data_IF_515711314021
#
_entry.id   IF_515711314021
#
_cell.length_a   1.000
_cell.length_b   1.000
_cell.length_c   1.000
_cell.angle_alpha   90.00
_cell.angle_beta   90.00
_cell.angle_gamma   90.00
#
_symmetry.space_group_name_H-M   'P 1'
#
loop_
_entity.id
_entity.type
_entity.pdbx_description
1 polymer ?
#
# COMPACT_ATOMS: atom_id res chain seq x y z
N UNK A 1 15.12 4.35 9.34
CA UNK A 1 15.17 2.54 9.09
C UNK A 1 13.60 2.17 7.61
N UNK A 2 14.35 1.46 6.96
CA UNK A 2 13.38 0.81 5.60
C UNK A 2 12.93 -0.50 6.01
N UNK A 3 11.93 -0.19 5.72
CA UNK A 3 11.27 -1.99 5.69
C UNK A 3 10.42 -2.23 4.58
N UNK A 4 10.37 -3.44 3.71
CA UNK A 4 9.51 -4.25 3.08
C UNK A 4 8.59 -4.74 3.33
N UNK A 5 7.30 -4.20 3.03
CA UNK A 5 6.10 -5.05 3.79
C UNK A 5 5.77 -6.61 2.42
N UNK A 6 5.98 -7.36 3.21
CA UNK A 6 5.29 -8.79 2.66
C UNK A 6 3.62 -8.63 2.40
N UNK A 7 3.56 -9.16 1.01
CA UNK A 7 2.10 -9.44 0.92
C UNK A 7 1.74 -11.22 1.42
N UNK A 8 0.92 -10.74 2.60
CA UNK A 8 0.23 -11.87 3.55
C UNK A 8 -0.71 -12.73 2.36
N UNK A 9 -0.15 -14.33 2.11
CA UNK A 9 -1.43 -15.17 1.59
C UNK A 9 -2.13 -15.91 2.84
N UNK A 10 -3.25 -14.98 2.48
CA UNK A 10 -4.03 -16.42 3.62
C UNK A 10 -4.15 -17.86 3.11
N UNK A 11 -3.51 -18.43 3.77
CA UNK A 11 -4.07 -19.97 3.27
C UNK A 11 -5.30 -20.59 4.04
N UNK A 12 -6.57 -20.30 3.15
CA UNK A 12 -7.47 -20.91 3.16
C UNK A 12 -7.26 -22.44 3.06
N UNK A 13 -7.60 -23.64 4.03
CA UNK A 13 -7.27 -24.83 3.54
C UNK A 13 -7.36 -25.39 2.24
N UNK A 14 -7.91 -25.02 1.21
CA UNK A 14 -8.19 -25.66 0.26
C UNK A 14 -6.71 -25.77 -0.76
N UNK A 15 -6.04 -26.97 -0.77
CA UNK A 15 -4.74 -27.39 -1.66
C UNK A 15 -5.09 -27.26 -3.04
N UNK A 16 -4.20 -26.14 -3.68
CA UNK A 16 -4.12 -26.15 -5.00
C UNK A 16 -2.93 -26.05 -5.90
N UNK A 17 -1.90 -26.48 -6.19
CA UNK A 17 -0.74 -26.61 -6.93
C UNK A 17 -0.54 -25.52 -7.85
N UNK A 18 0.26 -24.37 -7.18
CA UNK A 18 0.04 -23.55 -8.72
C UNK A 18 0.03 -21.94 -7.94
N UNK A 19 1.47 -21.79 -7.25
CA UNK A 19 1.75 -20.29 -6.69
C UNK A 19 1.52 -19.06 -7.21
N UNK A 20 0.75 -18.16 -7.82
CA UNK A 20 0.81 -16.70 -8.39
C UNK A 20 -0.39 -16.12 -6.80
N UNK A 21 0.33 -14.99 -6.18
CA UNK A 21 -0.46 -14.40 -4.89
C UNK A 21 -2.01 -13.76 -5.92
N UNK A 22 -2.87 -14.04 -5.31
CA UNK A 22 -3.73 -13.40 -5.74
C UNK A 22 -3.94 -11.77 -6.53
N UNK A 23 -4.04 -11.70 -7.47
CA UNK A 23 -4.11 -10.39 -7.76
C UNK A 23 -5.01 -9.21 -7.60
N UNK A 24 -6.64 -10.22 -7.10
CA UNK A 24 -7.70 -9.34 -6.73
C UNK A 24 -7.30 -8.56 -5.35
N UNK A 25 -8.31 -7.42 -5.58
CA UNK A 25 -8.52 -6.91 -4.36
C UNK A 25 -9.44 -7.34 -3.23
N UNK A 26 -9.51 -7.35 -2.36
CA UNK A 26 -9.10 -6.56 -1.62
C UNK A 26 -7.38 -7.12 -0.98
N UNK A 27 -6.23 -6.81 -0.98
CA UNK A 27 -4.69 -7.50 -0.69
C UNK A 27 -4.00 -6.53 0.59
N UNK A 28 -3.82 -8.07 1.11
CA UNK A 28 -3.24 -7.62 2.56
C UNK A 28 -1.62 -7.80 2.55
N UNK A 29 -1.26 -7.28 3.51
CA UNK A 29 0.19 -6.52 3.64
C UNK A 29 0.65 -6.88 4.96
N UNK A 30 1.74 -7.11 5.44
CA UNK A 30 2.07 -7.20 6.99
C UNK A 30 3.66 -6.69 7.02
N UNK A 31 3.86 -5.43 7.66
CA UNK A 31 5.26 -5.50 7.59
C UNK A 31 5.16 -4.75 9.62
N UNK A 32 6.24 -5.52 10.10
CA UNK A 32 6.63 -5.60 11.59
C UNK A 32 5.16 -5.76 12.49
N UNK A 33 4.64 -4.74 13.03
CA UNK A 33 3.28 -4.63 14.18
C UNK A 33 1.89 -3.99 13.25
N UNK A 34 2.26 -4.47 11.88
CA UNK A 34 1.17 -3.06 11.36
C UNK A 34 0.91 -4.16 9.97
N UNK A 35 -0.56 -4.68 10.26
CA UNK A 35 -1.46 -5.26 9.21
C UNK A 35 -2.00 -3.98 8.13
N UNK A 36 -1.59 -4.00 6.66
CA UNK A 36 -2.41 -3.00 6.01
C UNK A 36 -2.77 -3.63 5.28
N UNK A 37 -4.54 -3.44 4.72
CA UNK A 37 -5.30 -4.15 3.84
C UNK A 37 -5.47 -3.07 2.35
N UNK A 38 -5.39 -2.95 1.67
CA UNK A 38 -5.79 -2.28 0.19
C UNK A 38 -6.79 -2.69 -0.20
N UNK A 39 -8.38 -1.53 -0.75
CA UNK A 39 -8.99 -2.26 -1.17
C UNK A 39 -9.31 -1.19 -2.18
N UNK A 40 -9.90 -1.53 -3.62
CA UNK A 40 -10.29 -0.94 -4.96
C UNK A 40 -11.83 -1.11 -4.97
N UNK A 41 -12.00 0.01 -5.50
CA UNK A 41 -13.52 1.09 -5.65
C UNK A 41 -13.11 1.15 -7.26
N UNK A 42 -14.04 0.69 -7.63
CA UNK A 42 -14.66 1.29 -9.36
C UNK A 42 -15.58 2.38 -9.15
N UNK A 43 -15.48 3.94 -9.86
CA UNK A 43 -16.25 4.67 -10.16
C UNK A 43 -16.72 4.09 -11.33
N UNK A 44 -17.79 4.54 -12.14
CA UNK A 44 -18.49 4.49 -13.48
C UNK A 44 -17.81 4.73 -14.92
N UNK A 45 -17.09 5.72 -14.50
CA UNK A 45 -15.78 6.27 -15.23
C UNK A 45 -14.65 5.81 -16.01
N UNK A 46 -14.49 4.40 -15.11
CA UNK A 46 -12.80 4.11 -15.10
C UNK A 46 -12.03 4.32 -14.78
N UNK A 47 -12.02 5.67 -13.68
CA UNK A 47 -11.21 6.00 -12.73
C UNK A 47 -11.16 5.10 -11.32
N UNK A 48 -10.18 4.68 -10.86
CA UNK A 48 -10.21 3.73 -9.50
C UNK A 48 -10.02 4.46 -7.67
N UNK A 49 -10.58 3.96 -7.22
CA UNK A 49 -10.07 4.65 -5.49
C UNK A 49 -9.30 3.82 -4.86
N UNK A 50 -8.26 3.52 -4.52
CA UNK A 50 -7.94 2.75 -3.68
C UNK A 50 -7.75 3.16 -2.25
N UNK A 51 -7.93 2.50 -1.41
CA UNK A 51 -8.38 2.45 0.05
C UNK A 51 -7.30 1.76 0.75
N UNK A 52 -6.60 2.36 1.72
CA UNK A 52 -6.05 1.70 2.48
C UNK A 52 -6.29 1.76 3.92
N UNK A 53 -5.96 0.88 5.02
CA UNK A 53 -6.52 0.49 6.15
C UNK A 53 -5.40 0.08 6.64
N UNK A 54 -4.76 0.58 7.97
CA UNK A 54 -3.71 0.19 8.64
C UNK A 54 -4.56 -0.31 10.06
N UNK A 55 -4.32 -0.81 10.41
CA UNK A 55 -4.38 -1.67 11.75
C UNK A 55 -2.78 -2.16 12.65
N UNK A 56 -2.77 -1.55 13.78
CA UNK A 56 -1.70 -2.19 14.81
C UNK A 56 -2.16 -3.42 15.57
N UNK A 57 -1.39 -4.68 15.28
CA UNK A 57 -1.22 -6.06 15.72
C UNK A 57 -0.53 -5.62 16.97
N UNK A 58 0.13 -4.91 17.60
CA UNK A 58 0.94 -4.02 18.93
C UNK A 58 -0.11 -3.56 19.63
N UNK A 59 -0.27 -3.97 21.27
CA UNK A 59 -0.86 -3.20 22.07
C UNK A 59 0.17 -1.64 23.04
N UNK A 60 1.44 -1.43 21.88
CA UNK A 60 2.12 -0.61 22.37
C UNK A 60 2.22 0.24 21.38
N UNK A 61 1.71 -0.06 20.09
CA UNK A 61 1.56 0.97 19.14
C UNK A 61 0.38 1.49 18.60
N UNK A 62 -0.39 2.37 18.55
CA UNK A 62 -1.79 3.01 18.69
C UNK A 62 -1.81 3.30 17.22
N UNK A 63 -3.26 3.44 16.40
CA UNK A 63 -3.33 4.18 14.98
C UNK A 63 -3.25 5.25 15.09
N UNK A 64 -3.77 5.72 16.45
CA UNK A 64 -3.74 7.10 16.35
C UNK A 64 -2.22 7.97 16.27
N UNK A 65 -1.04 7.41 16.17
CA UNK A 65 0.39 7.55 16.35
C UNK A 65 0.50 7.91 15.19
N UNK A 66 -0.47 7.19 13.81
CA UNK A 66 0.13 7.40 12.63
C UNK A 66 -0.71 8.65 11.47
N UNK A 67 -1.98 9.44 12.76
CA UNK A 67 -2.44 10.61 12.03
C UNK A 67 -1.87 11.48 11.44
N UNK A 68 -2.22 12.45 10.53
CA UNK A 68 -1.36 12.98 9.47
C UNK A 68 -0.10 12.60 8.87
N UNK A 69 0.25 11.20 8.89
CA UNK A 69 1.39 10.84 8.39
C UNK A 69 1.05 10.93 6.75
N UNK A 70 1.65 10.70 5.98
CA UNK A 70 2.02 10.92 4.32
C UNK A 70 1.76 9.43 4.14
N UNK A 71 0.85 9.27 3.13
CA UNK A 71 0.86 7.85 2.57
C UNK A 71 1.04 8.14 0.74
N UNK A 72 2.39 8.22 0.08
CA UNK A 72 2.68 8.70 -1.16
C UNK A 72 2.37 7.30 -1.88
N UNK A 73 1.79 7.56 -3.47
CA UNK A 73 1.62 6.71 -4.39
C UNK A 73 2.40 7.32 -5.73
N UNK A 74 3.67 6.42 -6.09
CA UNK A 74 4.07 6.92 -7.59
C UNK A 74 3.83 5.40 -8.47
N UNK A 75 4.20 6.37 -9.68
CA UNK A 75 4.15 5.43 -10.74
C UNK A 75 5.59 4.69 -10.77
N UNK A 76 5.27 2.73 -11.07
CA UNK A 76 6.01 2.73 -11.47
C UNK A 76 7.37 2.84 -12.36
N UNK A 77 8.65 2.86 -12.37
CA UNK A 77 9.47 2.49 -11.34
C UNK A 77 9.74 2.94 -9.94
N UNK A 78 9.19 3.90 -9.83
CA UNK A 78 8.89 4.80 -8.39
C UNK A 78 10.34 5.49 -8.07
N UNK A 79 10.59 5.95 -6.78
CA UNK A 79 11.76 6.75 -6.15
C UNK A 79 12.76 5.72 -5.83
N UNK A 80 12.20 4.43 -5.55
CA UNK A 80 13.58 3.60 -5.40
C UNK A 80 14.95 3.13 -6.30
N UNK A 81 13.76 3.04 -7.58
CA UNK A 81 14.53 1.83 -8.40
C UNK A 81 15.84 2.64 -9.23
N UNK A 82 17.00 1.93 -9.36
CA UNK A 82 18.27 1.96 -9.65
C UNK A 82 19.02 2.90 -10.44
N UNK A 83 19.63 4.07 -9.94
CA UNK A 83 20.50 4.92 -11.04
C UNK A 83 20.75 5.02 -12.38
N UNK A 84 19.16 5.32 -12.89
CA UNK A 84 18.98 5.37 -14.48
C UNK A 84 17.49 5.26 -14.91
N UNK A 85 16.64 5.03 -14.24
CA UNK A 85 15.26 4.74 -13.75
C UNK A 85 14.66 5.38 -12.62
N UNK A 86 15.30 6.41 -12.09
CA UNK A 86 14.44 6.76 -11.55
C UNK A 86 13.79 8.16 -11.66
N UNK A 87 11.82 7.64 -11.52
CA UNK A 87 11.32 9.18 -11.61
C UNK A 87 11.72 9.80 -11.03
N UNK A 88 10.77 11.49 -10.62
CA UNK A 88 10.73 12.58 -10.18
C UNK A 88 10.48 12.43 -8.58
N UNK A 89 11.18 12.27 -7.60
CA UNK A 89 11.10 12.29 -6.36
C UNK A 89 9.65 12.58 -5.79
N UNK A 90 8.14 13.10 -6.61
CA UNK A 90 7.11 13.94 -6.17
C UNK A 90 5.95 12.49 -6.36
N UNK A 91 5.59 12.44 -5.43
CA UNK A 91 4.33 11.20 -5.63
C UNK A 91 3.48 11.74 -6.85
N UNK A 92 2.68 10.58 -7.39
CA UNK A 92 1.62 10.67 -8.07
C UNK A 92 0.92 11.36 -7.45
N UNK A 93 0.26 10.82 -6.48
CA UNK A 93 -0.74 11.29 -5.57
C UNK A 93 0.00 11.14 -3.91
N UNK A 94 -0.27 12.32 -3.43
CA UNK A 94 -0.42 11.99 -1.71
C UNK A 94 -1.35 12.16 -0.77
N UNK A 95 -1.87 11.35 -0.17
CA UNK A 95 -2.84 11.35 0.93
C UNK A 95 -2.46 11.35 2.19
N UNK A 96 -3.12 11.68 3.38
CA UNK A 96 -2.80 11.52 5.02
C UNK A 96 -3.68 10.27 5.40
N UNK A 97 -2.95 10.04 6.18
CA UNK A 97 -3.67 8.79 7.29
C UNK A 97 -4.46 9.33 8.47
N UNK A 98 -5.91 9.05 8.20
CA UNK A 98 -6.75 9.22 9.21
C UNK A 98 -6.78 8.94 10.41
N UNK A 99 -7.34 9.10 11.60
CA UNK A 99 -7.42 8.94 12.78
C UNK A 99 -7.39 8.01 13.10
N UNK A 100 -8.79 7.02 12.08
CA UNK A 100 -8.77 5.89 12.36
C UNK A 100 -7.93 4.92 11.75
N UNK A 101 -6.63 5.35 11.02
CA UNK A 101 -5.77 4.46 10.22
C UNK A 101 -5.95 4.19 8.45
N UNK A 102 -7.14 4.94 7.90
CA UNK A 102 -7.48 4.88 7.08
C UNK A 102 -6.89 6.16 5.54
N UNK A 103 -6.44 5.62 4.86
CA UNK A 103 -6.23 6.51 3.49
C UNK A 103 -6.48 6.62 2.29
N UNK A 104 -6.57 7.64 1.37
CA UNK A 104 -7.63 7.34 -0.03
C UNK A 104 -6.99 8.14 -1.12
N UNK A 105 -6.60 7.22 -1.84
CA UNK A 105 -6.36 8.05 -3.69
C UNK A 105 -7.62 7.96 -4.38
N UNK A 106 -7.70 8.93 -4.88
CA UNK A 106 -8.75 8.90 -5.57
C UNK A 106 -8.36 9.24 -6.98
N UNK A 107 -9.19 8.61 -7.83
CA UNK A 107 -8.74 8.42 -9.75
C UNK A 107 -7.69 8.12 -10.19
N UNK A 108 -7.23 6.77 -9.48
CA UNK A 108 -6.24 5.78 -9.43
C UNK A 108 -6.20 4.92 -11.04
N UNK A 109 -5.85 5.33 -12.02
CA UNK A 109 -5.79 4.80 -13.13
C UNK A 109 -5.23 3.82 -13.66
N UNK A 110 -5.55 2.86 -14.31
CA UNK A 110 -4.96 1.08 -14.00
C UNK A 110 -3.05 1.18 -14.31
N UNK A 111 -2.53 0.65 -13.79
CA UNK A 111 -0.51 0.91 -14.02
C UNK A 111 -0.31 0.06 -13.24
N UNK A 112 1.16 0.17 -12.78
CA UNK A 112 2.00 -0.40 -11.62
C UNK A 112 2.00 0.94 -11.07
N UNK A 113 2.28 0.86 -9.94
CA UNK A 113 2.99 1.52 -8.57
C UNK A 113 3.40 1.19 -7.55
N UNK A 114 4.40 2.02 -7.07
CA UNK A 114 4.85 1.97 -5.73
C UNK A 114 4.17 3.36 -4.22
N UNK A 115 4.19 2.49 -3.77
CA UNK A 115 3.43 2.92 -2.07
C UNK A 115 4.04 3.04 -1.21
N UNK A 116 4.13 4.15 -0.54
CA UNK A 116 5.52 4.65 0.28
C UNK A 116 4.48 4.81 1.52
N UNK A 117 4.63 4.46 2.47
CA UNK A 117 3.86 4.96 4.23
C UNK A 117 5.07 5.64 4.54
N UNK A 118 5.19 6.87 4.81
CA UNK A 118 5.84 7.66 5.76
C UNK A 118 5.24 7.83 7.16
N UNK A 119 5.84 6.42 8.23
CA UNK A 119 5.62 6.44 9.90
C UNK A 119 6.30 6.80 10.23
N UNK A 120 6.15 7.39 11.78
CA UNK A 120 7.34 7.69 12.52
C UNK A 120 7.95 6.52 12.96
N UNK A 121 9.61 6.93 12.43
CA UNK A 121 11.08 6.03 12.62
C UNK A 121 11.04 5.12 11.68
N UNK A 122 10.20 4.49 10.67
CA UNK A 122 9.99 3.93 9.21
C UNK A 122 9.47 4.13 8.28
N UNK A 123 9.92 3.80 6.99
CA UNK A 123 9.01 3.77 5.66
C UNK A 123 8.88 2.33 5.58
N UNK A 124 7.18 2.36 5.12
CA UNK A 124 6.27 1.10 4.59
C UNK A 124 6.84 1.17 3.38
N UNK A 125 7.17 0.11 2.19
CA UNK A 125 6.95 -0.03 1.31
C UNK A 125 6.22 -1.25 0.59
N UNK A 126 5.50 -1.13 -0.30
CA UNK A 126 4.45 -1.83 -1.18
C UNK A 126 4.74 -1.72 -2.28
N UNK A 127 5.99 -2.22 -3.29
CA UNK A 127 6.41 -2.59 -4.14
C UNK A 127 5.51 -3.00 -5.26
N UNK A 128 5.81 -3.09 -6.74
CA UNK A 128 4.53 -3.74 -7.79
C UNK A 128 2.99 -3.37 -7.46
N UNK A 129 2.59 -3.02 -7.10
CA UNK A 129 1.10 -2.40 -6.84
C UNK A 129 0.15 -2.25 -8.29
N UNK A 130 0.12 -3.52 -8.49
CA UNK A 130 -0.67 -3.54 -10.11
C UNK A 130 -2.16 -3.08 -10.06
N UNK A 131 -2.61 -2.17 -10.33
CA UNK A 131 -3.89 -1.54 -10.75
C UNK A 131 -4.80 -2.16 -11.73
N UNK A 132 -5.37 -2.71 -11.83
CA UNK A 132 -6.17 -3.18 -13.46
C UNK A 132 -7.67 -2.86 -13.26
#
# INVERSE_FOLDING_TARGET
>A
MKEIAALVRQAIPLTVRGDVPSSAFPRQYQAESLDISLHLSHSAYGSSMLIGILTSTSASESIGAFEGMNADLHIAPGPFATEGDKQKENPFQRAQIDDLGHFVFRDVPGGEYVMVLHLPGREVIIEELAIR
#
